data_IF_952195815453
#
_entry.id   IF_952195815453
#
_cell.length_a   1.000
_cell.length_b   1.000
_cell.length_c   1.000
_cell.angle_alpha   90.00
_cell.angle_beta   90.00
_cell.angle_gamma   90.00
#
_symmetry.space_group_name_H-M   'P 1'
#
loop_
_entity.id
_entity.type
_entity.pdbx_description
1 polymer ?
#
# COMPACT_ATOMS: atom_id res chain seq x y z
N UNK A 1 -13.84 -15.55 -24.92
CA UNK A 1 -12.47 -15.49 -24.21
C UNK A 1 -12.11 -15.82 -22.38
N UNK A 2 -12.89 -16.99 -22.28
CA UNK A 2 -12.41 -17.16 -20.38
C UNK A 2 -11.44 -15.99 -19.86
N UNK A 3 -11.94 -15.28 -19.11
CA UNK A 3 -11.32 -14.47 -18.15
C UNK A 3 -9.69 -15.46 -16.97
N UNK A 4 -8.66 -14.57 -17.26
CA UNK A 4 -7.36 -14.86 -16.26
C UNK A 4 -8.40 -15.39 -14.92
N UNK A 5 -8.41 -16.23 -14.20
CA UNK A 5 -8.26 -16.22 -12.70
C UNK A 5 -6.85 -16.09 -12.25
N UNK A 6 -6.58 -15.15 -12.23
CA UNK A 6 -5.10 -15.01 -10.95
C UNK A 6 -5.74 -14.18 -9.93
N UNK A 7 -4.22 -14.12 -9.04
CA UNK A 7 -4.65 -13.00 -8.25
C UNK A 7 -4.96 -11.27 -8.43
N UNK A 8 -3.92 -11.26 -9.79
CA UNK A 8 -4.05 -9.91 -10.49
C UNK A 8 -5.79 -9.69 -10.71
N UNK A 9 -5.99 -10.36 -11.53
CA UNK A 9 -7.51 -10.65 -11.81
C UNK A 9 -8.33 -10.24 -10.53
N UNK A 10 -8.54 -10.82 -9.73
CA UNK A 10 -9.06 -10.78 -8.64
C UNK A 10 -8.97 -9.64 -7.50
N UNK A 11 -7.67 -9.19 -7.28
CA UNK A 11 -7.19 -7.74 -6.37
C UNK A 11 -7.08 -6.43 -6.90
N UNK A 12 -7.26 -6.65 -8.67
CA UNK A 12 -7.26 -5.46 -9.23
C UNK A 12 -8.48 -4.95 -10.30
N UNK A 13 -9.78 -5.41 -9.68
CA UNK A 13 -10.73 -5.33 -10.27
C UNK A 13 -10.95 -3.98 -11.03
N UNK A 14 -10.88 -3.03 -10.28
CA UNK A 14 -11.21 -1.67 -10.53
C UNK A 14 -9.84 -0.75 -11.30
N UNK A 15 -9.07 -1.47 -11.57
CA UNK A 15 -7.57 -1.10 -12.56
C UNK A 15 -8.30 -0.59 -13.60
N UNK A 16 -7.64 0.50 -14.33
CA UNK A 16 -7.99 0.88 -15.87
C UNK A 16 -7.63 0.08 -16.52
N UNK A 17 -8.44 0.45 -18.11
CA UNK A 17 -8.28 -0.97 -18.90
C UNK A 17 -7.05 -1.58 -19.41
N UNK A 18 -6.24 0.11 -19.34
CA UNK A 18 -5.01 -0.01 -20.02
C UNK A 18 -3.74 -0.54 -18.86
N UNK A 19 -4.32 -0.60 -17.97
CA UNK A 19 -3.23 -1.46 -16.87
C UNK A 19 -3.88 -3.14 -16.46
N UNK A 20 -5.26 -3.11 -16.99
CA UNK A 20 -5.74 -5.11 -17.11
C UNK A 20 -5.04 -5.52 -18.62
N UNK A 21 -4.60 -4.76 -19.18
CA UNK A 21 -4.25 -4.97 -20.48
C UNK A 21 -3.02 -5.63 -20.34
N UNK A 22 -2.26 -5.07 -19.99
CA UNK A 22 -0.93 -5.31 -19.71
C UNK A 22 -0.88 -6.29 -18.76
N UNK A 23 -1.56 -6.80 -17.55
CA UNK A 23 -1.46 -7.78 -17.03
C UNK A 23 -1.76 -9.12 -17.94
N UNK A 24 -2.71 -9.01 -18.84
CA UNK A 24 -2.86 -9.99 -19.83
C UNK A 24 -1.21 -10.22 -20.64
N UNK A 25 -1.13 -8.98 -21.42
CA UNK A 25 -0.11 -9.26 -21.71
C UNK A 25 1.54 -9.98 -21.21
N UNK A 26 1.48 -9.34 -19.86
CA UNK A 26 2.73 -9.77 -18.95
C UNK A 26 2.50 -11.43 -18.92
N UNK A 27 1.44 -11.79 -18.77
CA UNK A 27 1.04 -13.53 -18.57
C UNK A 27 0.93 -13.88 -19.45
N UNK A 28 0.96 -13.21 -20.57
CA UNK A 28 0.90 -14.17 -22.14
C UNK A 28 2.70 -13.99 -22.29
N UNK A 29 3.10 -13.28 -21.85
CA UNK A 29 4.73 -12.80 -22.46
C UNK A 29 5.49 -14.27 -22.12
N UNK A 30 4.88 -14.15 -20.23
CA UNK A 30 5.73 -15.18 -18.98
C UNK A 30 5.43 -16.94 -19.85
N UNK A 31 4.18 -16.91 -20.30
CA UNK A 31 3.80 -18.29 -20.19
C UNK A 31 4.00 -18.69 -22.02
N UNK A 32 4.67 -17.70 -23.04
CA UNK A 32 5.03 -18.41 -23.95
C UNK A 32 6.37 -19.05 -24.24
N UNK A 33 7.17 -18.90 -23.32
CA UNK A 33 8.26 -20.23 -23.58
C UNK A 33 8.06 -21.35 -23.06
N UNK A 34 6.93 -21.12 -21.88
CA UNK A 34 6.99 -22.49 -21.04
C UNK A 34 5.76 -23.59 -22.13
N UNK A 35 5.11 -22.61 -22.92
CA UNK A 35 4.01 -23.89 -23.80
C UNK A 35 4.75 -24.34 -24.94
N UNK A 36 6.19 -23.68 -24.71
CA UNK A 36 7.37 -24.69 -26.38
C UNK A 36 8.21 -25.41 -25.69
N UNK A 37 8.57 -25.51 -24.46
CA UNK A 37 9.16 -26.47 -23.67
C UNK A 37 8.97 -27.50 -22.91
N UNK A 38 7.47 -26.72 -22.57
CA UNK A 38 6.91 -27.95 -21.90
C UNK A 38 5.76 -29.37 -22.16
N UNK A 39 5.45 -30.56 -22.23
CA UNK A 39 4.26 -31.19 -22.67
C UNK A 39 3.19 -30.36 -21.89
N UNK A 40 2.53 -30.21 -23.37
CA UNK A 40 1.27 -29.54 -23.14
C UNK A 40 0.42 -30.09 -21.97
N UNK A 41 0.16 -31.21 -21.64
CA UNK A 41 -0.52 -31.61 -20.20
C UNK A 41 -0.05 -31.06 -19.26
N UNK A 42 1.19 -30.84 -18.90
CA UNK A 42 1.93 -30.25 -17.49
C UNK A 42 2.00 -28.62 -17.75
N UNK A 43 1.73 -28.37 -18.73
CA UNK A 43 1.75 -26.51 -19.04
C UNK A 43 0.26 -26.39 -18.46
N UNK A 44 -0.93 -27.06 -19.03
CA UNK A 44 -2.09 -26.87 -18.61
C UNK A 44 -2.43 -27.14 -17.38
N UNK A 45 -2.29 -28.27 -16.76
CA UNK A 45 -2.17 -28.77 -14.98
C UNK A 45 -1.41 -27.86 -14.51
N UNK A 46 -0.38 -26.90 -14.59
CA UNK A 46 0.57 -26.13 -13.89
C UNK A 46 -0.12 -25.10 -13.75
N UNK A 47 -0.51 -24.48 -14.97
CA UNK A 47 -1.74 -23.22 -14.91
C UNK A 47 -2.65 -23.24 -14.28
N UNK A 48 -4.11 -24.61 -14.11
CA UNK A 48 -5.23 -24.92 -13.50
C UNK A 48 -4.50 -24.75 -12.43
N UNK A 49 -3.86 -25.52 -11.60
CA UNK A 49 -3.33 -25.08 -10.34
C UNK A 49 -3.32 -23.72 -9.66
N UNK A 50 -2.01 -23.26 -10.27
CA UNK A 50 -2.24 -21.81 -10.14
C UNK A 50 -3.38 -21.08 -9.59
N UNK A 51 -4.65 -20.85 -10.82
CA UNK A 51 -6.15 -20.75 -10.23
C UNK A 51 -6.34 -21.22 -9.67
N UNK A 52 -6.35 -22.63 -8.80
CA UNK A 52 -6.78 -23.18 -7.97
C UNK A 52 -6.96 -22.22 -6.76
N UNK A 53 -5.17 -22.07 -6.79
CA UNK A 53 -4.71 -21.76 -5.63
C UNK A 53 -5.02 -19.98 -5.72
N UNK A 54 -4.97 -19.35 -6.25
CA UNK A 54 -5.63 -17.64 -6.64
C UNK A 54 -6.99 -17.84 -5.79
N UNK A 55 -7.45 -18.97 -6.35
CA UNK A 55 -8.92 -18.97 -5.53
C UNK A 55 -9.43 -19.32 -4.41
N UNK A 56 -8.36 -19.81 -4.36
CA UNK A 56 -8.29 -20.74 -2.70
C UNK A 56 -8.08 -18.96 -1.72
N UNK A 57 -6.93 -18.60 -2.19
CA UNK A 57 -6.37 -17.15 -1.76
C UNK A 57 -7.87 -16.12 -1.39
N UNK A 58 -8.24 -16.00 -3.03
CA UNK A 58 -8.99 -14.96 -3.03
C UNK A 58 -10.67 -14.94 -2.14
N UNK A 59 -11.14 -15.92 -2.03
CA UNK A 59 -12.31 -17.24 -1.17
C UNK A 59 -11.57 -16.30 0.01
N UNK A 60 -10.66 -17.24 0.75
CA UNK A 60 -10.09 -16.35 2.33
C UNK A 60 -10.15 -15.12 2.40
N UNK A 61 -9.69 -14.57 1.34
CA UNK A 61 -9.63 -13.01 1.53
C UNK A 61 -11.15 -12.07 2.13
N UNK A 62 -12.20 -12.72 1.03
CA UNK A 62 -13.65 -12.53 1.21
C UNK A 62 -14.04 -12.74 2.55
N UNK A 63 -13.34 -13.11 3.53
CA UNK A 63 -13.95 -13.84 4.71
C UNK A 63 -13.69 -12.56 5.72
N UNK A 64 -12.39 -11.96 5.18
CA UNK A 64 -12.66 -10.40 5.82
C UNK A 64 -13.30 -9.28 5.45
N UNK A 65 -14.65 -8.95 6.40
CA UNK A 65 -15.53 -8.52 5.97
C UNK A 65 -14.62 -6.96 6.02
N UNK A 66 -14.18 -6.60 6.99
CA UNK A 66 -13.42 -5.38 6.98
C UNK A 66 -12.43 -4.85 6.01
N UNK A 67 -11.77 -5.80 5.13
CA UNK A 67 -10.53 -5.73 4.53
C UNK A 67 -10.97 -5.59 2.82
N UNK A 68 -11.58 -6.62 2.82
CA UNK A 68 -11.34 -7.30 1.42
C UNK A 68 -12.69 -5.98 0.19
N UNK A 69 -13.25 -5.53 0.84
CA UNK A 69 -13.52 -4.74 -0.17
C UNK A 69 -14.02 -2.93 0.62
N UNK A 70 -13.10 -2.90 0.94
CA UNK A 70 -12.58 -1.33 1.56
C UNK A 70 -11.78 -0.36 0.25
N UNK A 71 -11.28 -1.42 -0.25
CA UNK A 71 -10.31 -0.29 -1.66
C UNK A 71 -11.90 0.62 -2.01
N UNK A 72 -13.23 0.12 -2.04
CA UNK A 72 -14.17 0.59 -3.10
C UNK A 72 -15.08 1.69 -2.17
N UNK A 73 -14.63 2.06 -0.92
CA UNK A 73 -15.33 3.04 -0.38
C UNK A 73 -14.62 3.17 1.13
N UNK A 74 -12.77 3.73 0.36
CA UNK A 74 -11.96 4.01 1.53
C UNK A 74 -12.20 5.27 2.51
N UNK A 75 -13.79 5.53 2.61
CA UNK A 75 -13.55 6.64 3.23
C UNK A 75 -15.27 6.54 4.06
N UNK A 76 -15.67 6.58 5.11
CA UNK A 76 -17.34 6.24 5.49
C UNK A 76 -17.25 7.92 5.75
N UNK A 77 -18.65 8.05 5.20
CA UNK A 77 -19.39 9.89 5.51
C UNK A 77 -19.67 9.24 6.71
N UNK A 78 -20.06 8.37 7.71
CA UNK A 78 -20.77 8.23 8.79
C UNK A 78 -19.50 8.54 10.10
N UNK A 79 -18.64 8.35 9.11
CA UNK A 79 -17.13 8.51 10.29
C UNK A 79 -17.02 10.44 10.94
N UNK A 80 -17.75 10.21 11.83
CA UNK A 80 -17.30 11.68 12.17
C UNK A 80 -15.70 11.94 13.38
N UNK A 81 -14.36 12.55 12.99
CA UNK A 81 -13.55 12.34 13.47
C UNK A 81 -13.53 13.03 15.14
N UNK A 82 -13.06 12.39 15.84
CA UNK A 82 -13.05 13.41 16.84
C UNK A 82 -12.66 14.99 16.87
N UNK A 83 -13.46 15.88 17.67
CA UNK A 83 -13.31 17.23 17.34
C UNK A 83 -12.67 18.06 18.77
N UNK A 84 -12.20 19.17 18.77
CA UNK A 84 -11.57 19.42 19.83
C UNK A 84 -9.66 19.87 19.30
N UNK A 85 -9.05 20.24 20.53
CA UNK A 85 -7.63 20.59 20.61
C UNK A 85 -7.15 19.54 21.15
N UNK A 86 -5.99 19.34 19.69
CA UNK A 86 -5.39 18.18 20.09
C UNK A 86 -5.78 17.09 19.07
N UNK A 87 -6.81 16.97 18.74
CA UNK A 87 -7.24 16.27 17.67
C UNK A 87 -7.24 16.40 16.16
N UNK A 88 -7.03 15.33 15.58
CA UNK A 88 -7.28 15.28 14.40
C UNK A 88 -8.06 15.89 13.19
N UNK A 89 -7.79 16.91 12.20
CA UNK A 89 -8.36 17.55 11.48
C UNK A 89 -8.29 17.20 10.09
N UNK A 90 -9.26 17.50 8.87
CA UNK A 90 -8.59 17.78 7.94
C UNK A 90 -7.95 18.52 7.22
N UNK A 91 -6.60 18.31 6.53
CA UNK A 91 -6.02 19.71 6.34
C UNK A 91 -5.92 20.02 4.59
N UNK A 92 -5.78 21.64 4.52
CA UNK A 92 -5.79 22.35 3.38
C UNK A 92 -4.99 21.47 2.26
N UNK A 93 -4.86 21.29 1.05
CA UNK A 93 -5.90 22.37 0.40
C UNK A 93 -7.55 21.85 -0.10
N UNK A 94 -7.40 20.30 0.38
CA UNK A 94 -8.61 19.82 -0.07
C UNK A 94 -9.84 19.23 0.67
N UNK A 95 -9.09 19.63 2.11
CA UNK A 95 -9.78 19.02 3.36
C UNK A 95 -10.51 17.71 3.26
N UNK A 96 -9.76 16.40 2.88
CA UNK A 96 -10.13 15.06 2.62
C UNK A 96 -11.01 14.64 4.05
N UNK A 97 -11.56 13.83 3.93
CA UNK A 97 -12.39 12.95 4.81
C UNK A 97 -10.79 11.53 5.46
N UNK A 98 -11.04 11.51 6.59
CA UNK A 98 -10.52 10.67 7.11
C UNK A 98 -9.93 8.99 6.10
N UNK A 99 -9.10 8.68 5.91
CA UNK A 99 -8.89 7.30 5.04
C UNK A 99 -8.78 6.59 5.96
N UNK A 100 -9.70 5.45 5.28
CA UNK A 100 -9.87 4.20 6.19
C UNK A 100 -10.62 4.11 7.73
N UNK A 101 -11.23 4.86 8.47
CA UNK A 101 -11.22 5.21 9.57
C UNK A 101 -11.23 4.21 10.47
N UNK A 102 -11.59 2.44 10.24
CA UNK A 102 -12.08 1.57 10.60
C UNK A 102 -10.94 0.62 10.55
N UNK A 103 -9.84 1.20 9.86
CA UNK A 103 -8.37 -0.05 8.88
C UNK A 103 -8.38 -1.03 9.83
N UNK A 104 -8.05 -0.42 11.67
CA UNK A 104 -7.90 -1.33 12.70
C UNK A 104 -8.59 -2.69 12.78
N UNK A 105 -9.49 -2.65 12.63
CA UNK A 105 -10.93 -4.40 12.24
C UNK A 105 -10.48 -4.99 11.13
N UNK A 106 -9.32 -4.99 10.27
CA UNK A 106 -8.95 -5.06 9.15
C UNK A 106 -8.51 -6.68 10.30
N UNK A 107 -8.43 -7.86 9.45
CA UNK A 107 -7.84 -9.35 9.76
C UNK A 107 -6.39 -8.75 9.70
N UNK A 108 -5.89 -9.22 10.84
CA UNK A 108 -3.94 -9.17 10.28
C UNK A 108 -3.54 -10.46 10.03
N UNK A 109 -2.25 -10.57 9.20
CA UNK A 109 -2.05 -12.11 8.70
C UNK A 109 -0.95 -12.61 9.49
N UNK A 110 -0.01 -11.47 10.37
CA UNK A 110 0.78 -12.04 11.28
C UNK A 110 0.62 -11.61 12.86
N UNK A 111 0.01 -10.17 12.96
CA UNK A 111 0.26 -9.56 13.70
C UNK A 111 -0.86 -9.67 14.87
N UNK A 112 -0.83 -9.84 16.45
CA UNK A 112 -1.55 -10.04 17.39
C UNK A 112 -2.10 -8.57 17.84
N UNK A 113 -2.60 -9.15 19.15
CA UNK A 113 -3.21 -7.95 20.26
C UNK A 113 -2.26 -7.04 21.15
N UNK A 114 -1.14 -8.06 20.46
CA UNK A 114 0.53 -7.83 21.74
C UNK A 114 1.53 -6.41 20.87
N UNK A 115 1.20 -6.41 19.74
CA UNK A 115 1.54 -5.47 18.28
C UNK A 115 1.43 -4.50 18.47
N UNK A 116 0.94 -3.86 19.73
CA UNK A 116 1.32 -2.54 20.37
C UNK A 116 2.16 -1.33 20.11
N UNK A 117 2.07 -0.53 19.27
CA UNK A 117 2.69 0.67 20.04
C UNK A 117 2.59 1.90 21.27
N UNK A 118 3.54 2.68 22.03
CA UNK A 118 3.25 3.32 22.89
C UNK A 118 2.54 4.75 22.63
N UNK A 119 1.56 4.80 23.61
CA UNK A 119 0.80 5.88 23.41
C UNK A 119 1.57 7.32 23.23
N UNK A 120 0.91 8.15 21.82
CA UNK A 120 1.35 9.32 21.63
C UNK A 120 1.80 10.48 22.69
N UNK A 121 2.34 11.17 22.61
CA UNK A 121 2.69 12.21 23.80
C UNK A 121 1.26 12.77 23.83
N UNK A 122 0.74 13.50 25.39
CA UNK A 122 -0.37 13.78 25.48
C UNK A 122 -0.43 15.53 25.47
N UNK A 123 -1.40 15.91 24.56
CA UNK A 123 -1.06 17.21 23.78
C UNK A 123 -0.72 18.30 24.84
N UNK A 124 0.12 19.22 24.30
CA UNK A 124 -0.55 20.67 25.47
C UNK A 124 0.43 21.60 24.15
N UNK A 125 0.13 23.05 24.80
CA UNK A 125 0.52 24.47 23.79
C UNK A 125 1.78 24.77 24.87
N UNK A 126 2.11 24.52 26.10
CA UNK A 126 3.22 24.35 26.66
C UNK A 126 4.41 24.54 26.22
N UNK A 127 4.71 25.15 25.77
CA UNK A 127 6.06 25.19 25.33
C UNK A 127 7.35 24.36 26.10
N UNK A 128 7.30 24.11 27.43
CA UNK A 128 8.01 22.97 28.10
C UNK A 128 7.80 21.46 27.87
N UNK A 129 6.38 21.19 27.32
CA UNK A 129 5.90 20.09 26.55
C UNK A 129 6.95 19.21 25.97
N UNK A 130 6.83 18.03 26.01
CA UNK A 130 7.51 17.43 24.88
C UNK A 130 6.91 17.19 23.72
N UNK A 131 5.80 17.42 23.20
CA UNK A 131 4.80 17.63 22.27
C UNK A 131 4.96 18.96 21.52
N UNK A 132 5.32 19.85 22.10
CA UNK A 132 5.18 21.16 21.64
C UNK A 132 7.23 21.29 21.31
N UNK A 133 7.90 20.72 21.80
CA UNK A 133 9.65 21.11 21.23
C UNK A 133 9.44 19.67 20.35
N UNK A 134 8.26 18.72 19.98
CA UNK A 134 8.62 18.21 18.58
C UNK A 134 8.15 18.96 17.39
N UNK A 135 6.79 19.11 18.07
CA UNK A 135 5.93 20.46 17.20
C UNK A 135 7.47 21.55 16.27
N UNK A 136 7.71 22.14 17.42
CA UNK A 136 8.93 23.35 17.12
C UNK A 136 9.62 22.68 16.34
N UNK A 137 10.39 21.84 16.55
CA UNK A 137 11.40 21.00 16.27
C UNK A 137 11.00 21.04 14.45
N UNK A 138 10.00 20.45 14.19
CA UNK A 138 9.02 19.92 12.99
C UNK A 138 9.25 21.43 11.98
N UNK A 139 8.58 22.63 12.44
CA UNK A 139 8.60 23.50 11.82
C UNK A 139 9.51 23.87 12.04
N UNK A 140 10.92 24.16 12.78
CA UNK A 140 12.05 25.31 12.45
C UNK A 140 12.54 24.09 11.00
N UNK A 141 12.41 22.53 11.42
CA UNK A 141 12.93 22.39 9.93
C UNK A 141 12.97 22.18 8.90
N UNK A 142 11.16 22.07 8.58
CA UNK A 142 10.35 22.61 7.31
C UNK A 142 10.95 23.95 6.86
N UNK A 143 11.21 25.13 7.80
CA UNK A 143 11.39 26.67 7.40
C UNK A 143 12.87 26.50 6.66
N UNK A 144 13.98 25.80 6.86
CA UNK A 144 15.18 26.12 6.75
C UNK A 144 15.21 25.22 5.48
N UNK A 145 14.71 24.16 5.60
CA UNK A 145 13.82 23.26 4.15
C UNK A 145 13.68 24.09 3.14
N UNK A 146 12.65 25.12 3.09
CA UNK A 146 11.85 26.18 2.04
C UNK A 146 12.86 27.24 2.07
N UNK A 147 13.89 27.48 2.99
CA UNK A 147 14.98 28.48 2.47
C UNK A 147 15.88 28.29 1.95
N UNK A 148 15.62 26.91 1.33
CA UNK A 148 16.94 25.97 0.11
C UNK A 148 18.06 25.97 1.13
N UNK A 149 18.27 26.06 2.42
CA UNK A 149 19.52 25.53 3.51
C UNK A 149 19.75 23.77 3.26
N UNK A 150 18.43 23.48 3.49
CA UNK A 150 18.60 21.58 3.52
C UNK A 150 18.24 21.29 2.27
N UNK A 151 18.90 21.27 1.27
CA UNK A 151 18.80 20.32 -0.10
C UNK A 151 18.62 18.92 -0.05
N UNK A 152 19.21 18.29 0.31
CA UNK A 152 19.12 17.12 1.19
C UNK A 152 18.26 15.96 1.53
N UNK A 153 17.43 17.08 3.17
CA UNK A 153 15.73 16.78 3.22
C UNK A 153 15.17 17.06 2.79
N UNK A 154 15.26 17.98 1.62
CA UNK A 154 13.91 18.01 0.76
C UNK A 154 13.62 16.98 -0.58
N UNK A 155 15.09 16.46 -1.10
CA UNK A 155 15.25 15.21 -1.84
C UNK A 155 14.71 14.12 -1.26
N UNK A 156 15.26 13.54 -0.08
CA UNK A 156 14.98 12.82 0.89
C UNK A 156 13.41 12.77 0.89
N UNK A 157 12.29 13.78 1.56
CA UNK A 157 11.25 13.97 1.68
C UNK A 157 10.49 13.84 0.61
N UNK A 158 10.75 14.74 -1.10
CA UNK A 158 10.67 14.11 -2.33
C UNK A 158 10.33 12.41 -2.77
N UNK A 159 11.74 12.19 -2.38
CA UNK A 159 12.03 10.61 -3.02
C UNK A 159 10.99 9.27 -1.85
N UNK A 160 10.52 9.84 -0.78
CA UNK A 160 9.99 9.00 0.35
C UNK A 160 8.37 9.07 -0.19
N UNK A 161 7.94 10.46 -0.65
CA UNK A 161 6.77 10.89 -0.61
C UNK A 161 5.93 10.28 -2.20
N UNK A 162 4.31 9.63 -1.14
CA UNK A 162 3.31 9.60 -2.17
C UNK A 162 2.02 10.52 -2.87
N UNK A 163 2.67 11.46 -2.42
CA UNK A 163 1.55 12.86 -2.59
C UNK A 163 1.18 12.88 -4.02
N UNK A 164 2.09 12.29 -4.84
CA UNK A 164 1.77 12.58 -6.19
C UNK A 164 1.52 11.04 -7.20
N UNK A 165 0.71 10.65 -7.21
CA UNK A 165 0.27 9.31 -7.65
C UNK A 165 0.21 9.00 -9.25
N UNK A 166 0.50 10.12 -9.74
CA UNK A 166 0.94 10.60 -11.20
C UNK A 166 2.68 9.64 -11.21
N UNK A 167 3.39 10.49 -10.76
CA UNK A 167 4.97 10.10 -10.53
C UNK A 167 5.57 9.24 -9.45
N UNK A 168 4.90 9.06 -8.62
CA UNK A 168 4.99 8.08 -7.07
C UNK A 168 3.94 6.72 -6.94
N UNK A 169 4.49 6.14 -6.29
CA UNK A 169 3.60 4.84 -5.94
C UNK A 169 3.41 4.79 -4.19
N UNK A 170 2.57 4.43 -3.54
CA UNK A 170 2.39 3.87 -1.97
C UNK A 170 3.81 3.17 -1.82
N UNK A 171 3.95 3.53 -0.25
CA UNK A 171 4.71 2.73 0.96
C UNK A 171 5.15 1.50 0.42
N UNK A 172 4.16 0.94 0.29
CA UNK A 172 3.89 -0.42 0.23
C UNK A 172 4.57 -1.00 -1.12
N UNK A 173 4.40 -0.38 -2.30
CA UNK A 173 4.74 -0.87 -3.21
C UNK A 173 6.13 -0.47 -3.44
N UNK A 174 6.84 0.32 -2.81
CA UNK A 174 8.11 0.66 -2.68
C UNK A 174 9.04 -0.52 -1.93
N UNK A 175 8.31 -0.64 -0.68
CA UNK A 175 9.12 -1.88 -0.58
C UNK A 175 9.39 -3.28 -0.90
N UNK A 176 7.89 -3.26 -2.15
CA UNK A 176 8.30 -4.47 -3.35
C UNK A 176 9.72 -4.21 -3.81
N UNK A 177 9.29 -2.78 -4.92
CA UNK A 177 10.40 -2.48 -5.43
C UNK A 177 12.04 -1.98 -5.14
N UNK A 178 12.18 -2.45 -3.48
CA UNK A 178 13.27 -2.72 -3.00
C UNK A 178 13.75 -4.14 -2.83
N UNK A 179 12.45 -5.07 -2.60
CA UNK A 179 12.93 -6.19 -2.23
C UNK A 179 13.77 -7.01 -3.44
N UNK A 180 12.72 -6.32 -4.85
CA UNK A 180 13.18 -7.13 -6.42
C UNK A 180 14.53 -6.84 -6.49
N UNK A 181 14.51 -5.23 -6.16
CA UNK A 181 16.68 -5.08 -6.84
C UNK A 181 17.51 -5.72 -5.59
N UNK A 182 16.78 -6.25 -4.15
CA UNK A 182 17.64 -7.08 -3.55
C UNK A 182 17.65 -8.54 -3.99
N UNK A 183 16.56 -8.78 -4.27
CA UNK A 183 16.43 -10.42 -5.53
C UNK A 183 17.60 -10.40 -6.68
N UNK A 184 17.51 -9.38 -7.14
CA UNK A 184 18.69 -9.77 -8.40
C UNK A 184 19.68 -9.42 -7.55
N UNK A 185 20.48 -8.40 -6.83
CA UNK A 185 21.90 -8.18 -6.25
C UNK A 185 22.42 -9.61 -5.54
N UNK A 186 21.48 -10.17 -4.87
CA UNK A 186 22.17 -11.49 -4.21
C UNK A 186 21.53 -12.58 -5.10
N UNK A 187 21.26 -12.42 -6.23
CA UNK A 187 20.72 -13.23 -7.36
C UNK A 187 20.23 -14.57 -6.34
N UNK A 188 19.32 -14.49 -5.67
CA UNK A 188 18.45 -15.16 -5.17
C UNK A 188 17.71 -15.88 -5.90
N UNK A 189 17.84 -17.28 -5.95
CA UNK A 189 17.41 -19.12 -6.68
C UNK A 189 15.51 -18.85 -5.93
N UNK A 190 14.76 -18.75 -7.18
CA UNK A 190 13.62 -19.57 -6.82
C UNK A 190 13.96 -20.95 -6.06
N UNK A 191 13.34 -21.33 -5.29
CA UNK A 191 13.55 -22.52 -4.32
C UNK A 191 12.59 -23.99 -5.08
#
# INVERSE_FOLDING_TARGET
>A
MQPTRTLCDFFFPTAPAAQLFKIVELANEINEPFKSQLPIDIFVKSRNYGREVAEVIFTWSATDVAGHNAYLAPTDPRYIPPAGVGKWQPTPPDFKPALLPNWGNVRTFAADARDVVIDPLVYSDNPNSDIYKQAKETELLVNEVKAKKRPEDQWIADFWSDDCPILTFSPSARFVAVANQVVVKEKTKFG
#
